data_IF_364101092159
#
_entry.id   IF_364101092159
#
_cell.length_a   1.000
_cell.length_b   1.000
_cell.length_c   1.000
_cell.angle_alpha   90.00
_cell.angle_beta   90.00
_cell.angle_gamma   90.00
#
_symmetry.space_group_name_H-M   'P 1'
#
loop_
_entity.id
_entity.type
_entity.pdbx_description
1 polymer ?
#
# COMPACT_ATOMS: atom_id res chain seq x y z
N UNK A 1 -10.19 -45.11 -6.42
CA UNK A 1 -10.21 -43.72 -5.81
C UNK A 1 -9.06 -42.60 -6.57
N UNK A 2 -9.31 -42.16 -7.39
CA UNK A 2 -8.46 -41.28 -8.21
C UNK A 2 -8.47 -40.23 -7.48
N UNK A 3 -7.42 -40.06 -6.69
CA UNK A 3 -6.66 -38.59 -6.57
C UNK A 3 -6.73 -37.70 -7.18
N UNK A 4 -7.57 -36.46 -7.74
CA UNK A 4 -7.37 -35.42 -8.50
C UNK A 4 -6.25 -34.63 -7.67
N UNK A 5 -5.40 -34.42 -8.52
CA UNK A 5 -4.15 -34.21 -8.72
C UNK A 5 -4.53 -32.37 -8.86
N UNK A 6 -4.42 -31.46 -8.41
CA UNK A 6 -4.47 -30.31 -7.98
C UNK A 6 -3.58 -29.55 -9.51
N UNK A 7 -4.07 -29.59 -10.85
CA UNK A 7 -3.16 -29.30 -11.40
C UNK A 7 -3.09 -27.38 -11.49
N UNK A 8 -2.01 -26.69 -11.05
CA UNK A 8 -1.16 -25.50 -11.23
C UNK A 8 -2.31 -25.13 -12.33
N UNK A 9 -3.30 -23.66 -11.59
CA UNK A 9 -4.02 -23.30 -12.81
C UNK A 9 -3.37 -22.07 -13.32
N UNK A 10 -3.49 -22.59 -14.69
CA UNK A 10 -2.41 -21.76 -15.96
C UNK A 10 -3.04 -20.28 -15.18
N UNK A 11 -2.20 -19.36 -15.56
CA UNK A 11 -1.87 -17.49 -15.53
C UNK A 11 -2.51 -17.12 -16.54
N UNK A 12 -3.68 -16.73 -16.43
CA UNK A 12 -4.98 -16.49 -18.18
C UNK A 12 -3.97 -14.69 -17.71
N UNK A 13 -4.64 -14.68 -19.63
CA UNK A 13 -3.81 -13.17 -20.08
C UNK A 13 -4.38 -11.86 -19.17
N UNK A 14 -5.62 -12.15 -18.31
CA UNK A 14 -6.40 -11.49 -17.91
C UNK A 14 -5.21 -11.14 -16.31
N UNK A 15 -4.81 -12.38 -15.74
CA UNK A 15 -3.88 -11.87 -14.20
C UNK A 15 -2.97 -11.24 -14.69
N UNK A 16 -2.17 -11.03 -15.91
CA UNK A 16 -0.77 -10.54 -16.52
C UNK A 16 -1.27 -8.83 -16.47
N UNK A 17 -2.40 -8.38 -16.80
CA UNK A 17 -3.23 -7.45 -16.67
C UNK A 17 -3.20 -7.01 -15.44
N UNK A 18 -3.69 -7.58 -14.72
CA UNK A 18 -3.92 -6.84 -13.42
C UNK A 18 -2.42 -7.31 -12.37
N UNK A 19 -1.66 -7.85 -12.69
CA UNK A 19 -0.07 -7.84 -11.98
C UNK A 19 0.22 -6.77 -12.51
N UNK A 20 0.21 -6.27 -13.71
CA UNK A 20 0.74 -4.80 -14.27
C UNK A 20 0.19 -3.70 -13.42
N UNK A 21 -0.92 -3.53 -13.61
CA UNK A 21 -2.06 -2.59 -12.60
C UNK A 21 -1.66 -2.23 -11.62
N UNK A 22 -1.38 -4.06 -10.68
CA UNK A 22 -1.01 -3.44 -9.36
C UNK A 22 0.62 -2.61 -9.01
N UNK A 23 1.37 -3.32 -10.02
CA UNK A 23 2.38 -2.69 -9.91
C UNK A 23 2.71 -1.13 -10.33
N UNK A 24 2.01 -0.82 -10.91
CA UNK A 24 2.03 0.65 -11.58
C UNK A 24 1.16 1.70 -10.10
N UNK A 25 -0.30 0.74 -9.58
CA UNK A 25 -1.08 1.38 -8.16
C UNK A 25 0.05 1.58 -7.23
N UNK A 26 1.11 0.32 -6.87
CA UNK A 26 1.90 0.43 -5.71
C UNK A 26 2.94 1.46 -5.82
N UNK A 27 3.51 1.64 -6.97
CA UNK A 27 4.53 2.46 -7.72
C UNK A 27 4.27 3.80 -7.25
N UNK A 28 2.94 4.30 -7.79
CA UNK A 28 2.13 5.71 -7.56
C UNK A 28 2.41 6.00 -5.79
N UNK A 29 1.67 4.73 -5.15
CA UNK A 29 1.44 4.70 -3.30
C UNK A 29 2.59 5.11 -2.95
N UNK A 30 3.58 4.08 -3.33
CA UNK A 30 5.36 4.70 -2.52
C UNK A 30 5.72 6.14 -3.09
N UNK A 31 5.63 5.98 -4.18
CA UNK A 31 5.95 7.94 -4.63
C UNK A 31 5.18 8.65 -3.54
N UNK A 32 3.87 8.73 -4.03
CA UNK A 32 2.94 9.83 -3.02
C UNK A 32 3.35 9.87 -1.37
N UNK A 33 3.14 8.16 -0.90
CA UNK A 33 3.28 8.57 0.44
C UNK A 33 5.13 9.05 1.37
N UNK A 34 5.55 8.54 0.10
CA UNK A 34 7.35 8.69 0.79
C UNK A 34 7.53 9.81 0.65
N UNK A 35 6.97 10.62 -0.30
CA UNK A 35 7.59 12.25 -0.14
C UNK A 35 5.92 12.63 0.98
N UNK A 36 5.16 12.05 1.10
CA UNK A 36 4.52 13.26 2.16
C UNK A 36 5.20 12.71 3.30
N UNK A 37 5.43 11.29 3.60
CA UNK A 37 5.74 10.83 5.18
C UNK A 37 7.26 11.38 5.46
N UNK A 38 7.95 11.59 4.22
CA UNK A 38 9.24 12.70 4.50
C UNK A 38 8.89 14.03 4.87
N UNK A 39 8.16 14.60 4.36
CA UNK A 39 7.56 15.78 4.67
C UNK A 39 7.01 16.07 6.19
N UNK A 40 5.82 15.38 6.41
CA UNK A 40 5.10 15.02 7.48
C UNK A 40 6.09 14.35 8.73
N UNK A 41 7.41 13.71 8.43
CA UNK A 41 8.13 13.10 9.80
C UNK A 41 9.92 14.17 9.71
N UNK A 42 9.96 14.84 8.87
CA UNK A 42 11.23 15.68 8.62
C UNK A 42 10.98 16.77 8.98
N UNK A 43 9.98 17.33 8.00
CA UNK A 43 10.33 18.95 8.05
C UNK A 43 9.48 19.85 9.40
N UNK A 44 9.93 21.18 9.76
CA UNK A 44 9.44 21.76 10.34
C UNK A 44 8.22 22.39 10.38
N UNK A 45 7.23 22.23 11.46
CA UNK A 45 5.96 22.40 11.36
C UNK A 45 5.85 23.92 10.43
N UNK A 46 6.56 25.09 11.12
CA UNK A 46 5.96 26.59 10.20
C UNK A 46 6.23 26.45 8.79
N UNK A 47 7.12 25.14 8.17
CA UNK A 47 7.63 25.38 7.01
C UNK A 47 6.61 24.50 5.98
N UNK A 48 5.70 23.59 6.98
CA UNK A 48 4.75 22.99 5.89
C UNK A 48 2.84 23.59 6.08
N UNK A 49 3.01 24.02 6.90
CA UNK A 49 1.44 25.12 7.54
C UNK A 49 1.08 26.00 6.31
N UNK A 50 1.67 26.34 5.06
CA UNK A 50 1.85 27.36 4.03
C UNK A 50 1.02 26.44 3.13
N UNK A 51 1.49 25.01 3.09
CA UNK A 51 1.54 23.55 1.89
C UNK A 51 0.47 23.20 2.49
N UNK A 52 -0.17 22.59 3.45
CA UNK A 52 -0.49 21.93 4.47
C UNK A 52 -1.15 22.15 5.91
N UNK A 53 -2.01 23.36 5.52
CA UNK A 53 -2.73 23.99 7.00
C UNK A 53 -3.04 22.81 7.86
N UNK A 54 -3.45 22.14 7.83
CA UNK A 54 -3.99 20.90 8.96
C UNK A 54 -2.76 20.68 10.17
N UNK A 55 -1.59 20.55 9.88
CA UNK A 55 -0.31 20.21 10.22
C UNK A 55 -0.02 21.52 11.37
N UNK A 56 -0.63 22.77 11.18
CA UNK A 56 -0.57 23.68 12.71
C UNK A 56 -1.87 23.12 13.42
N UNK A 57 -3.00 22.88 13.07
CA UNK A 57 -4.04 22.90 13.90
C UNK A 57 -4.15 21.27 15.28
N UNK A 58 -3.33 20.45 14.82
CA UNK A 58 -2.79 19.51 15.21
C UNK A 58 -1.61 19.23 16.09
N UNK A 59 -1.27 18.62 16.87
CA UNK A 59 -0.21 18.33 17.95
C UNK A 59 1.37 18.15 16.43
N UNK A 60 2.55 18.28 17.07
CA UNK A 60 3.85 17.65 15.99
C UNK A 60 3.76 16.75 16.40
N UNK A 61 3.31 15.74 17.16
CA UNK A 61 3.59 14.56 17.63
C UNK A 61 3.16 14.15 16.72
N UNK A 62 1.72 14.05 16.19
CA UNK A 62 0.55 13.42 15.32
C UNK A 62 1.44 13.57 13.67
N UNK A 63 1.84 14.82 13.88
CA UNK A 63 2.11 14.87 12.45
C UNK A 63 3.47 13.81 12.36
N UNK A 64 4.31 13.97 13.33
CA UNK A 64 5.61 13.31 13.22
C UNK A 64 4.73 11.65 12.83
N UNK A 65 3.83 11.19 13.53
CA UNK A 65 3.46 9.78 13.39
C UNK A 65 2.69 9.03 12.22
N UNK A 66 1.87 10.53 11.98
CA UNK A 66 1.44 10.44 10.15
C UNK A 66 2.35 9.97 9.53
N UNK A 67 3.56 10.69 9.60
CA UNK A 67 4.90 10.89 8.46
C UNK A 67 5.57 9.60 8.60
N UNK A 68 6.12 9.05 9.71
CA UNK A 68 5.89 7.56 10.28
C UNK A 68 5.15 6.67 9.38
N UNK A 69 4.21 6.49 9.49
CA UNK A 69 2.96 5.60 9.20
C UNK A 69 3.02 5.31 7.73
N UNK A 70 3.20 6.72 6.99
CA UNK A 70 2.83 7.16 5.81
C UNK A 70 4.27 6.23 5.33
N UNK A 71 5.64 6.45 5.27
CA UNK A 71 6.81 6.48 5.13
C UNK A 71 6.67 4.31 5.33
N UNK A 72 6.33 4.13 5.99
CA UNK A 72 6.39 2.52 6.83
C UNK A 72 5.17 2.25 5.75
N UNK A 73 4.46 2.80 4.92
CA UNK A 73 3.09 2.00 4.08
C UNK A 73 3.89 2.31 3.14
N UNK A 74 4.03 3.25 2.29
CA UNK A 74 5.39 3.23 0.94
C UNK A 74 6.53 2.51 0.95
N UNK A 75 7.30 2.03 1.98
CA UNK A 75 8.21 0.99 2.18
C UNK A 75 7.35 -0.40 1.85
N UNK A 76 6.40 -0.77 2.59
CA UNK A 76 5.54 -1.76 2.87
C UNK A 76 4.74 -2.21 2.02
N UNK A 77 4.30 -1.65 0.59
CA UNK A 77 3.48 -1.34 -0.67
C UNK A 77 4.22 -2.01 -1.25
N UNK A 78 5.89 -1.60 -1.44
CA UNK A 78 6.99 -2.09 -2.69
C UNK A 78 7.33 -3.19 -1.86
N UNK A 79 8.27 -2.69 -1.13
CA UNK A 79 9.95 -3.68 -0.29
C UNK A 79 8.85 -5.17 -0.60
N UNK A 80 8.13 -5.76 0.16
CA UNK A 80 7.61 -6.90 0.36
C UNK A 80 7.85 -7.60 -0.75
N UNK A 81 6.95 -7.17 -1.69
CA UNK A 81 6.77 -7.32 -3.23
C UNK A 81 7.62 -8.14 -3.92
N UNK A 82 9.06 -6.84 -4.11
CA UNK A 82 10.13 -6.95 -4.68
C UNK A 82 10.92 -8.02 -3.89
N UNK A 83 10.98 -8.08 -2.61
CA UNK A 83 12.70 -9.21 -2.16
C UNK A 83 11.73 -10.35 -2.24
N UNK A 84 9.92 -10.31 -2.25
CA UNK A 84 9.81 -11.74 -1.83
C UNK A 84 9.21 -12.33 -0.27
N UNK A 85 10.31 -11.52 0.43
CA UNK A 85 10.53 -11.98 2.42
C UNK A 85 8.94 -11.07 2.57
N UNK A 86 7.79 -12.24 3.43
CA UNK A 86 7.01 -11.51 3.90
C UNK A 86 5.88 -10.93 2.95
N UNK A 87 5.56 -11.35 1.86
CA UNK A 87 4.75 -10.73 0.65
C UNK A 87 3.21 -10.73 1.73
N UNK A 88 2.66 -10.99 2.53
CA UNK A 88 1.47 -10.37 2.78
C UNK A 88 1.48 -8.91 3.80
N UNK A 89 2.87 -8.31 3.63
CA UNK A 89 3.10 -7.32 4.06
C UNK A 89 2.54 -5.91 3.14
N UNK A 90 2.76 -6.36 1.93
CA UNK A 90 2.30 -5.66 0.42
C UNK A 90 0.48 -5.67 0.97
N UNK A 91 -0.18 -6.16 0.89
CA UNK A 91 -1.62 -5.77 1.29
C UNK A 91 -1.48 -5.30 2.40
N UNK A 92 -1.17 -5.99 3.54
CA UNK A 92 -1.00 -5.11 5.20
C UNK A 92 -1.20 -3.45 4.73
N UNK A 93 0.22 -2.75 4.83
CA UNK A 93 0.26 -1.72 3.88
C UNK A 93 -0.72 -0.83 3.52
N UNK A 94 -0.94 -1.49 2.43
CA UNK A 94 -1.73 -0.95 1.14
C UNK A 94 -2.98 -0.68 1.93
N UNK A 95 -3.65 -1.35 3.00
CA UNK A 95 -5.24 -1.56 3.73
C UNK A 95 -4.73 -0.35 4.88
N UNK A 96 -3.63 -0.12 5.43
CA UNK A 96 -3.22 0.92 6.16
C UNK A 96 -3.00 2.62 5.43
N UNK A 97 -2.61 2.48 4.82
CA UNK A 97 -2.36 3.15 3.85
C UNK A 97 -3.93 3.67 3.59
N UNK A 98 -4.96 2.93 2.95
CA UNK A 98 -6.17 3.27 2.63
C UNK A 98 -7.09 3.64 4.36
N UNK A 99 -6.73 3.02 4.93
CA UNK A 99 -7.14 3.78 6.23
C UNK A 99 -7.01 4.89 6.88
N UNK A 100 -5.71 5.34 6.80
CA UNK A 100 -5.41 6.44 6.65
C UNK A 100 -6.13 7.83 6.26
N UNK A 101 -5.89 7.50 4.80
CA UNK A 101 -6.68 8.32 3.56
C UNK A 101 -8.79 8.42 4.06
N UNK A 102 -9.03 7.00 4.50
CA UNK A 102 -10.33 7.18 5.27
C UNK A 102 -10.89 7.95 6.32
N UNK A 103 -9.70 7.82 7.24
CA UNK A 103 -9.75 8.52 8.52
C UNK A 103 -9.63 10.14 8.11
N UNK A 104 -8.45 10.71 6.70
CA UNK A 104 -8.33 12.22 7.11
C UNK A 104 -9.44 12.91 6.50
N UNK A 105 -10.40 11.96 5.78
CA UNK A 105 -11.76 12.20 5.24
C UNK A 105 -12.83 13.32 6.21
N UNK A 106 -13.40 12.76 7.51
CA UNK A 106 -14.31 13.33 8.08
C UNK A 106 -13.23 14.37 8.86
N UNK A 107 -12.02 14.29 9.22
CA UNK A 107 -11.22 15.23 9.25
C UNK A 107 -11.11 16.44 8.70
N UNK A 108 -10.71 16.47 7.23
CA UNK A 108 -10.36 17.67 6.34
C UNK A 108 -12.06 18.49 5.77
N UNK A 109 -13.12 17.55 6.24
CA UNK A 109 -14.15 17.69 6.11
C UNK A 109 -14.99 18.63 7.04
N UNK A 110 -14.58 18.33 8.55
CA UNK A 110 -15.07 19.17 9.86
C UNK A 110 -13.98 20.62 9.77
N UNK A 111 -12.79 20.39 8.91
CA UNK A 111 -12.17 21.84 9.08
C UNK A 111 -12.52 22.49 8.04
N UNK A 112 -13.69 22.53 7.11
CA UNK A 112 -14.29 23.17 5.69
C UNK A 112 -13.15 23.07 4.85
N UNK A 113 -12.33 21.96 4.54
CA UNK A 113 -11.27 21.82 3.49
C UNK A 113 -12.73 20.34 2.39
N UNK A 114 -13.48 20.68 2.04
CA UNK A 114 -14.30 19.34 1.38
C UNK A 114 -13.46 19.08 -0.05
N UNK A 115 -12.62 20.25 -0.59
CA UNK A 115 -12.30 20.36 -1.76
C UNK A 115 -10.81 19.07 -1.82
N UNK A 116 -10.39 18.73 -1.05
CA UNK A 116 -9.00 17.95 -0.87
C UNK A 116 -9.98 16.65 -1.20
N UNK A 117 -11.11 15.71 -0.82
CA UNK A 117 -11.67 14.40 -0.16
C UNK A 117 -12.04 14.28 -1.45
N UNK A 118 -12.11 14.26 -2.69
CA UNK A 118 -11.88 13.83 -4.07
C UNK A 118 -10.22 12.89 -4.46
N UNK A 119 -9.83 13.53 -3.81
CA UNK A 119 -8.06 13.40 -3.63
C UNK A 119 -8.02 11.98 -2.61
N UNK A 120 -8.21 12.47 -1.64
CA UNK A 120 -8.17 11.22 -0.27
C UNK A 120 -8.99 9.64 -0.26
N UNK A 121 -10.05 9.88 -1.11
CA UNK A 121 -11.13 9.00 -1.94
C UNK A 121 -10.41 8.08 -2.80
N UNK A 122 -9.60 8.65 -4.01
CA UNK A 122 -8.67 8.32 -4.71
C UNK A 122 -8.08 7.22 -4.12
N UNK A 123 -6.67 7.65 -3.57
CA UNK A 123 -5.73 7.50 -2.76
C UNK A 123 -5.94 5.53 -2.13
N UNK A 124 -7.50 6.25 -1.21
CA UNK A 124 -8.13 5.22 -0.31
C UNK A 124 -8.66 4.10 -1.29
N UNK A 125 -9.05 4.33 -2.01
CA UNK A 125 -9.12 3.31 -3.50
C UNK A 125 -8.47 2.69 -4.01
N UNK A 126 -7.08 3.16 -4.08
CA UNK A 126 -5.94 2.89 -4.72
C UNK A 126 -5.16 1.74 -4.03
N UNK A 127 -5.70 2.13 -2.49
CA UNK A 127 -5.12 1.02 -1.60
C UNK A 127 -5.91 -0.10 -1.17
N UNK A 128 -7.35 0.09 -1.37
CA UNK A 128 -8.07 -1.28 -1.57
C UNK A 128 -7.96 -2.03 -2.75
N UNK A 129 -7.49 -1.59 -3.75
CA UNK A 129 -7.52 -2.05 -4.85
C UNK A 129 -6.01 -3.10 -4.98
N UNK A 130 -4.47 -2.52 -4.20
CA UNK A 130 -3.83 -3.03 -4.30
C UNK A 130 -4.00 -4.30 -2.86
N UNK A 131 -4.76 -3.73 -1.85
CA UNK A 131 -4.78 -4.79 -0.65
C UNK A 131 -5.91 -5.81 -1.03
N UNK A 132 -6.97 -5.68 -2.00
CA UNK A 132 -7.29 -6.68 -2.41
C UNK A 132 -6.98 -7.78 -3.65
N UNK A 133 -6.51 -7.11 -4.85
CA UNK A 133 -5.41 -7.34 -5.96
C UNK A 133 -4.54 -8.66 -4.99
N UNK A 134 -3.50 -8.17 -4.13
CA UNK A 134 -2.76 -8.97 -3.90
C UNK A 134 -2.96 -9.69 -2.77
N UNK A 135 -4.29 -10.15 -1.91
CA UNK A 135 -4.55 -10.82 -0.75
C UNK A 135 -5.60 -11.72 -1.51
N UNK A 136 -5.89 -11.75 -2.65
CA UNK A 136 -7.53 -12.40 -3.11
C UNK A 136 -6.94 -12.77 -4.69
N UNK A 137 -6.30 -12.43 -5.55
CA UNK A 137 -6.55 -12.38 -6.98
C UNK A 137 -4.89 -12.70 -7.10
N UNK A 138 -3.92 -11.85 -7.48
CA UNK A 138 -2.85 -12.36 -7.60
C UNK A 138 -1.53 -12.56 -6.32
N UNK A 139 -2.05 -13.07 -5.66
CA UNK A 139 -0.56 -12.83 -4.48
C UNK A 139 0.85 -13.38 -4.88
N UNK A 140 1.54 -12.77 -4.37
CA UNK A 140 2.71 -12.53 -4.24
C UNK A 140 3.36 -13.75 -3.65
N UNK A 141 4.20 -15.38 -4.41
CA UNK A 141 4.87 -15.97 -3.78
C UNK A 141 5.93 -15.87 -3.01
N UNK A 142 6.09 -16.22 -1.58
CA UNK A 142 7.34 -16.20 -1.15
C UNK A 142 8.17 -16.83 -1.74
N UNK A 143 9.86 -16.73 -1.53
CA UNK A 143 10.68 -17.55 -2.05
C UNK A 143 11.34 -18.90 -1.72
N UNK A 144 10.65 -18.91 -0.16
CA UNK A 144 10.70 -20.16 0.65
C UNK A 144 9.71 -21.19 0.12
N UNK A 145 8.43 -20.81 -0.77
CA UNK A 145 7.48 -21.83 -0.77
C UNK A 145 7.94 -22.20 -2.28
N UNK A 146 8.63 -21.55 -3.12
CA UNK A 146 8.76 -21.19 -4.57
C UNK A 146 10.70 -22.36 -4.74
N UNK A 147 11.49 -22.28 -3.48
CA UNK A 147 12.65 -23.42 -3.05
C UNK A 147 12.19 -24.36 -2.66
N UNK A 148 11.66 -24.52 -2.34
CA UNK A 148 10.42 -26.56 -1.62
C UNK A 148 10.27 -26.97 -2.50
N UNK A 149 9.38 -25.87 -3.25
CA UNK A 149 8.52 -26.82 -4.91
C UNK A 149 9.70 -26.92 -5.89
N UNK A 150 10.98 -26.65 -5.79
CA UNK A 150 12.05 -26.86 -7.17
C UNK A 150 12.89 -27.94 -6.40
N UNK A 151 13.34 -28.18 -5.11
CA UNK A 151 13.51 -29.69 -4.43
C UNK A 151 12.52 -30.55 -4.28
N UNK A 152 11.49 -30.80 -4.29
CA UNK A 152 10.21 -31.22 -4.65
C UNK A 152 10.54 -32.20 -6.15
N UNK A 153 10.35 -31.40 -7.00
CA UNK A 153 10.11 -32.24 -8.68
C UNK A 153 11.60 -32.52 -8.90
N UNK A 154 12.93 -32.29 -8.33
CA UNK A 154 14.04 -32.97 -8.41
C UNK A 154 14.39 -33.83 -7.70
N UNK A 155 13.71 -34.74 -7.30
CA UNK A 155 13.50 -36.45 -6.93
C UNK A 155 12.17 -36.96 -7.73
#
# INVERSE_FOLDING_TARGET
MVTSINEPKAVTRSDKGLRFSLWIVQAILAVWFGLAGVLHAAVPIAKLAPFAPWTADVSPALVRFIGAAELAGAVGVVLPALVRILPVLTPLAAAGLALIMTLAIPFHVSRGEPQVTPMLIVFAALGVFVAWGRSRRVPITSREVESAHRRAGSL
#
